data_IF_854669838003
#
_entry.id   IF_854669838003
#
_cell.length_a   1.000
_cell.length_b   1.000
_cell.length_c   1.000
_cell.angle_alpha   90.00
_cell.angle_beta   90.00
_cell.angle_gamma   90.00
#
_symmetry.space_group_name_H-M   'P 1'
#
loop_
_entity.id
_entity.type
_entity.pdbx_description
1 polymer ?
#
# COMPACT_ATOMS: atom_id res chain seq x y z
N UNK A 1 -29.17 -34.75 8.05
CA UNK A 1 -28.44 -34.63 6.81
C UNK A 1 -27.22 -35.56 7.02
N UNK A 2 -27.11 -36.91 6.27
CA UNK A 2 -26.04 -37.42 6.18
C UNK A 2 -25.80 -37.45 4.63
N UNK A 3 -24.77 -36.72 4.95
CA UNK A 3 -23.47 -36.55 3.92
C UNK A 3 -23.06 -37.89 3.29
N UNK A 4 -23.53 -38.72 2.09
CA UNK A 4 -23.10 -40.13 1.66
C UNK A 4 -21.77 -39.98 1.00
N UNK A 5 -21.41 -38.71 0.27
CA UNK A 5 -20.03 -38.98 -0.12
C UNK A 5 -18.97 -38.01 0.69
N UNK A 6 -19.18 -38.29 2.41
CA UNK A 6 -18.07 -37.56 2.62
C UNK A 6 -16.95 -38.76 3.10
N UNK A 7 -15.63 -38.60 2.66
CA UNK A 7 -14.54 -39.34 2.56
C UNK A 7 -14.33 -40.53 2.11
N UNK A 8 -13.07 -41.18 1.92
CA UNK A 8 -12.89 -42.62 1.13
C UNK A 8 -12.34 -43.92 2.28
N UNK A 9 -12.67 -44.65 1.55
CA UNK A 9 -12.47 -45.53 2.08
C UNK A 9 -11.07 -46.31 1.82
N UNK A 10 -10.31 -47.37 3.07
CA UNK A 10 -9.04 -47.71 2.77
C UNK A 10 -8.49 -48.71 1.68
N UNK A 11 -7.61 -48.64 1.09
CA UNK A 11 -7.84 -49.30 -0.27
C UNK A 11 -6.53 -50.94 0.13
N UNK A 12 -6.46 -51.03 1.88
CA UNK A 12 -5.74 -51.89 2.04
C UNK A 12 -7.19 -53.07 2.63
N UNK A 13 -6.39 -54.36 1.82
CA UNK A 13 -7.00 -56.19 2.21
C UNK A 13 -7.91 -55.99 3.18
N UNK A 14 -8.77 -55.60 3.18
CA UNK A 14 -9.37 -56.33 4.39
C UNK A 14 -10.04 -55.12 5.80
N UNK A 15 -9.82 -53.73 5.64
CA UNK A 15 -10.32 -52.95 6.61
C UNK A 15 -10.87 -52.47 5.77
N UNK A 16 -11.63 -51.92 4.26
CA UNK A 16 -12.61 -50.96 4.48
C UNK A 16 -13.09 -49.65 4.71
N UNK A 17 -12.05 -48.96 5.90
CA UNK A 17 -12.51 -47.89 7.02
C UNK A 17 -12.74 -46.78 5.99
N UNK A 18 -13.57 -46.69 6.14
CA UNK A 18 -14.15 -44.83 6.07
C UNK A 18 -12.79 -43.93 6.85
N UNK A 19 -12.24 -42.74 5.85
CA UNK A 19 -11.52 -42.20 6.36
C UNK A 19 -11.98 -40.91 6.03
N UNK A 20 -12.46 -39.74 6.96
CA UNK A 20 -13.02 -38.67 6.80
C UNK A 20 -11.74 -37.70 5.39
N UNK A 21 -10.42 -38.41 6.40
CA UNK A 21 -9.56 -37.66 5.52
C UNK A 21 -9.11 -38.37 4.75
N UNK A 22 -8.94 -39.02 3.70
CA UNK A 22 -8.51 -40.19 3.03
C UNK A 22 -6.72 -39.55 2.61
N UNK A 23 -6.08 -40.46 3.13
CA UNK A 23 -4.40 -40.02 3.18
C UNK A 23 -4.12 -40.81 1.53
N UNK A 24 -3.37 -39.79 0.84
CA UNK A 24 -3.20 -40.50 -0.66
C UNK A 24 -1.24 -40.50 -0.67
N UNK A 25 -1.12 -41.83 -0.64
CA UNK A 25 0.49 -41.97 -0.85
C UNK A 25 1.09 -41.63 -2.20
N UNK A 26 2.31 -41.20 -2.29
CA UNK A 26 2.79 -41.00 -3.89
C UNK A 26 2.75 -41.72 -5.22
N UNK A 27 2.77 -43.31 -3.93
CA UNK A 27 2.12 -44.34 -5.19
C UNK A 27 0.68 -44.43 -5.79
N UNK A 28 0.09 -43.47 -5.12
CA UNK A 28 -1.61 -43.20 -5.49
C UNK A 28 -2.61 -44.24 -4.59
N UNK A 29 -2.20 -44.90 -3.39
CA UNK A 29 -2.79 -46.01 -2.97
C UNK A 29 -3.26 -45.08 -1.62
N UNK A 30 -4.89 -45.06 -1.54
CA UNK A 30 -5.73 -44.08 -0.52
C UNK A 30 -5.55 -45.33 0.82
N UNK A 31 -5.23 -44.80 2.35
CA UNK A 31 -4.99 -46.17 3.11
C UNK A 31 -5.44 -44.48 4.24
N UNK A 32 -6.30 -45.48 5.27
CA UNK A 32 -6.76 -44.55 6.54
C UNK A 32 -5.29 -44.43 7.52
N UNK A 33 -5.24 -43.58 8.54
CA UNK A 33 -4.06 -43.43 9.25
C UNK A 33 -2.80 -44.20 9.81
N UNK A 34 -3.87 -45.39 10.16
CA UNK A 34 -2.93 -46.67 10.63
C UNK A 34 -2.51 -47.39 9.36
N UNK A 35 -2.93 -47.71 8.49
CA UNK A 35 -2.76 -48.39 7.17
C UNK A 35 -1.47 -47.34 6.08
N UNK A 36 -2.22 -46.12 6.09
CA UNK A 36 -0.80 -45.36 5.89
C UNK A 36 0.60 -45.60 6.02
N UNK A 37 1.00 -45.12 7.75
CA UNK A 37 1.85 -45.40 8.41
C UNK A 37 2.46 -46.56 8.15
N UNK A 38 2.28 -47.87 8.11
CA UNK A 38 2.21 -48.91 8.04
C UNK A 38 2.90 -49.27 6.58
N UNK A 39 2.13 -48.93 5.53
CA UNK A 39 2.36 -49.11 4.36
C UNK A 39 4.10 -48.09 3.69
N UNK A 40 3.87 -46.85 4.34
CA UNK A 40 5.12 -46.00 4.00
C UNK A 40 6.60 -46.73 4.80
N UNK A 41 5.83 -47.34 6.30
CA UNK A 41 7.20 -48.10 6.95
C UNK A 41 7.82 -49.49 6.18
N UNK A 42 6.71 -50.35 5.78
CA UNK A 42 6.91 -51.47 5.40
C UNK A 42 7.39 -51.09 4.03
N UNK A 43 8.62 -51.74 3.52
CA UNK A 43 9.21 -51.60 2.17
C UNK A 43 8.59 -52.15 1.03
N UNK A 44 7.07 -52.03 1.27
CA UNK A 44 6.46 -52.22 -0.12
C UNK A 44 6.08 -50.76 -0.55
N UNK A 45 6.46 -50.29 -0.42
CA UNK A 45 6.36 -48.83 -0.94
C UNK A 45 7.45 -48.03 -1.93
N UNK A 46 8.21 -48.29 -2.83
CA UNK A 46 9.36 -47.88 -3.57
C UNK A 46 9.73 -46.03 -3.40
N UNK A 47 8.05 -45.13 -3.49
CA UNK A 47 8.06 -44.28 -3.12
C UNK A 47 8.33 -43.85 -2.01
N UNK A 48 8.33 -44.79 -1.09
CA UNK A 48 8.35 -43.91 0.16
C UNK A 48 9.37 -43.21 0.54
N UNK A 49 9.19 -41.85 1.33
CA UNK A 49 10.71 -40.98 2.13
C UNK A 49 11.14 -42.17 2.88
N UNK A 50 12.33 -42.31 2.94
CA UNK A 50 12.81 -43.10 3.95
C UNK A 50 13.35 -42.56 5.30
N UNK A 51 12.56 -42.79 6.29
CA UNK A 51 12.85 -42.19 7.45
C UNK A 51 14.18 -41.69 7.51
N UNK A 52 14.00 -39.84 7.40
CA UNK A 52 14.84 -38.98 7.95
C UNK A 52 15.23 -39.30 9.32
N UNK A 53 16.57 -39.99 9.69
CA UNK A 53 17.05 -40.01 11.51
C UNK A 53 16.69 -38.75 11.55
N UNK A 54 16.02 -38.54 12.26
CA UNK A 54 16.14 -36.69 13.02
C UNK A 54 16.66 -37.38 14.13
N UNK A 55 18.27 -36.62 13.96
CA UNK A 55 19.22 -36.00 15.05
C UNK A 55 18.07 -34.86 15.94
N UNK A 56 17.34 -35.42 16.78
CA UNK A 56 17.41 -34.38 17.95
C UNK A 56 18.91 -34.94 18.79
N UNK A 57 19.88 -33.54 18.37
CA UNK A 57 20.86 -33.34 19.36
C UNK A 57 20.11 -33.29 20.12
N UNK A 58 20.88 -34.00 21.18
CA UNK A 58 19.96 -33.82 23.11
C UNK A 58 20.66 -32.98 23.30
N UNK A 59 20.47 -30.96 23.05
CA UNK A 59 20.37 -30.22 23.46
C UNK A 59 19.37 -30.05 25.03
N UNK A 60 19.61 -31.03 26.07
CA UNK A 60 18.68 -31.41 27.05
C UNK A 60 19.28 -30.04 28.14
N UNK A 61 18.99 -28.78 26.96
CA UNK A 61 19.31 -27.74 28.21
C UNK A 61 17.87 -27.86 28.39
N UNK A 62 17.68 -28.09 29.95
CA UNK A 62 16.43 -27.88 30.53
C UNK A 62 16.14 -26.16 31.35
N UNK A 63 15.69 -25.51 30.81
CA UNK A 63 15.66 -23.86 30.89
C UNK A 63 15.08 -24.04 32.10
N UNK A 64 15.10 -23.47 33.61
CA UNK A 64 14.20 -23.45 34.51
C UNK A 64 14.10 -22.68 34.85
N UNK A 65 12.47 -22.52 35.13
CA UNK A 65 11.34 -21.66 35.84
C UNK A 65 11.87 -20.29 37.00
N UNK A 66 11.73 -18.92 36.35
CA UNK A 66 12.22 -18.01 37.30
C UNK A 66 11.29 -18.03 38.75
N UNK A 67 9.78 -18.52 38.56
CA UNK A 67 9.56 -18.49 39.22
C UNK A 67 9.18 -19.14 40.82
N UNK A 68 9.27 -18.40 42.21
CA UNK A 68 9.33 -18.82 43.45
C UNK A 68 8.83 -20.21 43.70
N UNK A 69 9.81 -21.12 43.91
CA UNK A 69 8.85 -22.47 44.55
C UNK A 69 8.85 -23.08 42.83
N UNK A 70 8.63 -23.20 41.94
CA UNK A 70 8.51 -24.10 40.38
C UNK A 70 9.62 -24.92 40.32
N UNK A 71 9.83 -25.80 40.10
CA UNK A 71 10.46 -26.96 39.51
C UNK A 71 11.16 -27.41 38.54
N UNK A 72 9.67 -26.93 37.82
CA UNK A 72 9.39 -27.27 36.28
C UNK A 72 10.42 -26.18 35.65
N UNK A 73 10.81 -27.10 33.95
CA UNK A 73 11.63 -26.44 33.65
C UNK A 73 11.16 -26.81 31.99
N UNK A 74 11.74 -25.93 30.74
CA UNK A 74 11.03 -26.41 29.46
C UNK A 74 12.53 -26.68 28.88
N UNK A 75 12.22 -27.66 27.46
CA UNK A 75 13.35 -27.91 26.61
C UNK A 75 14.04 -26.43 25.50
N UNK A 76 12.81 -25.30 25.80
CA UNK A 76 12.61 -24.07 24.92
C UNK A 76 12.75 -23.22 26.04
N UNK A 77 13.65 -21.76 25.30
CA UNK A 77 13.37 -20.69 26.34
C UNK A 77 12.69 -20.28 25.95
N UNK A 78 11.25 -20.15 27.02
CA UNK A 78 10.62 -19.11 26.84
C UNK A 78 10.72 -17.82 27.59
N UNK A 79 11.23 -16.23 27.08
CA UNK A 79 11.43 -15.11 27.93
C UNK A 79 10.40 -14.39 27.74
N UNK A 80 10.09 -13.93 29.15
CA UNK A 80 9.23 -12.94 28.91
C UNK A 80 9.35 -11.53 28.30
N UNK A 81 8.76 -11.00 27.59
CA UNK A 81 9.04 -10.21 26.96
C UNK A 81 9.14 -8.67 27.76
N UNK A 82 8.90 -8.62 28.92
CA UNK A 82 8.71 -7.49 29.60
C UNK A 82 10.25 -8.01 30.75
N UNK A 83 10.54 -8.49 31.33
CA UNK A 83 11.51 -8.94 32.21
C UNK A 83 12.85 -10.04 31.53
N UNK A 84 12.76 -10.63 30.17
CA UNK A 84 13.38 -11.10 29.74
C UNK A 84 14.27 -12.53 30.82
N UNK A 85 13.31 -13.09 31.28
CA UNK A 85 13.08 -14.20 32.20
C UNK A 85 12.86 -15.32 32.07
N UNK A 86 12.87 -16.62 32.44
CA UNK A 86 12.50 -17.82 31.35
C UNK A 86 11.19 -18.14 32.74
N UNK A 87 9.87 -18.11 31.93
CA UNK A 87 8.98 -19.33 32.84
C UNK A 87 8.20 -20.48 32.10
N UNK A 88 8.07 -21.66 33.18
CA UNK A 88 7.14 -22.57 32.59
C UNK A 88 6.12 -21.89 31.92
N UNK A 89 5.39 -22.75 31.40
CA UNK A 89 3.74 -22.79 30.41
C UNK A 89 3.14 -22.61 31.52
N UNK A 90 3.00 -22.65 32.91
CA UNK A 90 2.06 -22.48 33.70
C UNK A 90 2.65 -21.03 34.30
N UNK A 91 3.54 -20.64 34.57
CA UNK A 91 3.82 -19.16 35.01
C UNK A 91 4.34 -18.24 33.62
N UNK A 92 4.03 -18.85 32.64
CA UNK A 92 4.26 -17.67 31.58
C UNK A 92 3.84 -16.55 31.69
N UNK A 93 2.59 -16.44 32.59
CA UNK A 93 1.58 -15.40 33.25
C UNK A 93 1.99 -14.67 34.45
N UNK A 94 3.44 -14.81 34.69
CA UNK A 94 4.35 -14.68 36.26
C UNK A 94 3.42 -13.26 37.04
N UNK A 95 2.78 -13.54 38.01
CA UNK A 95 2.71 -11.89 39.14
C UNK A 95 3.84 -10.73 39.14
N UNK A 96 5.09 -11.64 39.04
CA UNK A 96 6.11 -11.03 38.95
C UNK A 96 6.76 -10.22 38.38
N UNK A 97 5.73 -10.11 37.45
CA UNK A 97 6.89 -9.32 36.38
C UNK A 97 6.23 -7.83 36.65
N UNK A 98 7.03 -6.88 36.51
CA UNK A 98 7.25 -4.90 36.75
C UNK A 98 6.00 -4.63 35.68
N UNK A 99 4.69 -4.37 35.96
CA UNK A 99 4.15 -3.91 35.66
C UNK A 99 5.17 -2.42 34.59
N UNK A 100 5.05 -2.36 33.62
CA UNK A 100 5.83 -1.41 33.08
C UNK A 100 5.37 -0.19 32.73
N UNK A 101 5.17 0.56 33.82
CA UNK A 101 4.48 2.16 34.07
C UNK A 101 3.81 2.40 32.71
N UNK A 102 2.64 2.48 32.89
CA UNK A 102 2.39 3.10 31.48
C UNK A 102 2.96 4.60 31.17
N UNK A 103 3.49 5.17 32.17
CA UNK A 103 4.23 6.58 32.02
C UNK A 103 5.53 6.61 31.19
N UNK A 104 6.25 4.86 31.45
CA UNK A 104 7.87 4.99 30.82
C UNK A 104 6.99 4.30 29.33
N UNK A 105 6.24 3.59 28.88
CA UNK A 105 5.38 2.84 27.57
C UNK A 105 5.21 4.53 26.75
N UNK A 106 4.26 5.65 27.23
CA UNK A 106 3.74 6.73 26.61
C UNK A 106 5.46 7.50 26.54
N UNK A 107 6.06 7.58 27.15
CA UNK A 107 7.20 8.28 26.91
C UNK A 107 8.26 7.63 25.73
N UNK A 108 8.11 6.47 25.66
CA UNK A 108 8.83 5.53 24.41
C UNK A 108 8.08 6.05 23.29
N UNK A 109 6.86 5.57 23.17
CA UNK A 109 6.25 6.08 22.24
C UNK A 109 6.06 7.49 21.74
N UNK A 110 6.38 8.44 22.91
CA UNK A 110 6.57 9.78 22.32
C UNK A 110 7.88 10.04 22.02
N UNK A 111 8.80 9.39 22.33
CA UNK A 111 10.35 9.33 21.78
C UNK A 111 10.31 9.02 19.37
N UNK A 112 9.20 8.16 19.95
CA UNK A 112 9.33 8.04 18.19
C UNK A 112 8.22 8.60 17.38
N UNK A 113 7.23 9.11 18.24
CA UNK A 113 6.65 10.23 17.73
C UNK A 113 7.02 11.62 17.53
N UNK A 114 7.78 12.22 18.35
CA UNK A 114 8.73 13.26 18.58
C UNK A 114 8.99 13.72 16.55
N UNK A 115 10.13 12.67 16.34
CA UNK A 115 10.41 12.85 14.81
C UNK A 115 9.55 12.86 14.20
N UNK A 116 8.70 12.31 13.72
CA UNK A 116 7.67 12.09 12.93
C UNK A 116 6.59 13.16 12.90
N UNK A 117 6.58 13.67 13.80
CA UNK A 117 5.83 15.13 13.94
C UNK A 117 6.28 16.15 13.15
N UNK A 118 7.98 16.25 13.87
CA UNK A 118 8.79 17.20 13.38
C UNK A 118 8.58 17.28 12.08
N UNK A 119 9.02 16.37 11.46
CA UNK A 119 8.89 15.84 10.10
C UNK A 119 7.96 15.88 9.24
N UNK A 120 6.97 15.46 9.53
CA UNK A 120 5.17 15.64 9.09
C UNK A 120 4.73 17.06 9.10
N UNK A 121 5.24 18.19 9.84
CA UNK A 121 5.07 19.62 10.31
C UNK A 121 6.33 20.01 8.78
N UNK A 122 7.01 19.77 8.48
CA UNK A 122 8.12 20.26 7.92
C UNK A 122 7.87 20.13 6.21
N UNK A 123 6.66 19.07 6.21
CA UNK A 123 6.28 18.55 4.48
C UNK A 123 5.20 18.86 4.46
N UNK A 124 4.00 19.27 5.65
CA UNK A 124 2.88 20.13 5.67
C UNK A 124 3.45 21.26 5.07
N UNK A 125 4.54 22.20 5.56
CA UNK A 125 5.05 23.43 5.23
C UNK A 125 5.92 23.51 3.80
N UNK A 126 6.19 22.81 3.06
CA UNK A 126 6.62 22.50 2.07
C UNK A 126 5.27 22.56 0.88
N UNK A 127 4.37 21.68 1.19
CA UNK A 127 3.20 21.34 0.32
C UNK A 127 2.46 23.05 0.10
N UNK A 128 2.18 23.40 1.65
CA UNK A 128 1.48 24.34 1.67
C UNK A 128 2.10 25.66 0.71
N UNK A 129 3.49 25.81 0.81
CA UNK A 129 4.20 26.65 0.42
C UNK A 129 3.75 26.84 -1.48
N UNK A 130 4.11 25.59 -2.17
CA UNK A 130 4.19 24.83 -2.95
C UNK A 130 2.35 25.73 -3.50
N UNK A 131 1.28 25.01 -2.83
CA UNK A 131 -0.05 25.39 -3.14
C UNK A 131 0.13 27.22 -3.15
N UNK A 132 1.14 27.80 -2.28
CA UNK A 132 0.85 29.38 -2.31
C UNK A 132 1.44 30.01 -3.05
N UNK A 133 2.55 29.60 -3.72
CA UNK A 133 3.26 29.92 -4.39
C UNK A 133 2.26 30.22 -5.95
N UNK A 134 1.63 29.05 -6.05
CA UNK A 134 0.87 28.91 -7.28
C UNK A 134 -0.65 29.69 -7.71
N UNK A 135 -1.49 29.52 -6.19
CA UNK A 135 -2.28 30.64 -5.55
C UNK A 135 -1.77 32.30 -5.78
N UNK A 136 -1.12 32.41 -5.88
CA UNK A 136 -0.30 34.13 -5.77
C UNK A 136 -0.42 34.14 -7.11
N UNK A 137 0.44 33.19 -8.06
CA UNK A 137 -0.08 33.64 -9.51
C UNK A 137 -1.28 33.51 -10.06
N UNK A 138 -1.85 32.41 -10.07
CA UNK A 138 -3.29 32.51 -10.45
C UNK A 138 -4.01 33.80 -9.89
N UNK A 139 -3.78 34.21 -8.86
CA UNK A 139 -4.51 35.84 -8.24
C UNK A 139 -3.92 37.18 -9.06
N UNK A 140 -2.70 36.66 -9.19
CA UNK A 140 -1.62 38.15 -9.42
C UNK A 140 -2.54 38.92 -10.15
N UNK A 141 -3.53 38.76 -11.27
CA UNK A 141 -3.94 39.62 -11.89
C UNK A 141 -5.63 39.53 -11.75
N UNK A 142 -6.56 40.46 -12.67
CA UNK A 142 -8.05 40.06 -12.53
C UNK A 142 -8.05 39.47 -13.98
N UNK A 143 -6.94 39.96 -15.25
CA UNK A 143 -6.90 38.90 -16.37
C UNK A 143 -6.91 37.92 -16.04
N UNK A 144 -5.79 37.16 -15.69
CA UNK A 144 -6.13 35.81 -15.08
C UNK A 144 -6.68 35.26 -14.57
N UNK A 145 -7.92 35.57 -13.48
CA UNK A 145 -8.83 35.10 -12.86
C UNK A 145 -9.86 35.43 -13.93
N UNK A 146 -10.29 36.20 -14.69
CA UNK A 146 -10.81 36.19 -15.84
C UNK A 146 -10.48 35.00 -16.99
N UNK A 147 -9.33 34.83 -17.16
CA UNK A 147 -8.94 33.20 -17.89
C UNK A 147 -9.64 32.30 -17.40
N UNK A 148 -8.83 32.06 -16.55
CA UNK A 148 -9.30 30.80 -15.42
C UNK A 148 -10.84 30.45 -15.29
N UNK A 149 -11.33 31.36 -14.98
CA UNK A 149 -13.67 31.00 -15.08
C UNK A 149 -13.90 30.77 -16.61
N UNK A 150 -13.04 31.33 -17.50
CA UNK A 150 -13.37 31.06 -19.06
C UNK A 150 -13.36 29.56 -19.82
N UNK A 151 -11.62 29.55 -18.86
CA UNK A 151 -11.44 27.95 -19.20
C UNK A 151 -11.69 26.95 -18.88
N UNK A 152 -12.03 27.24 -17.23
CA UNK A 152 -13.30 26.02 -16.43
C UNK A 152 -14.30 26.08 -17.45
N UNK A 153 -15.41 27.25 -17.90
CA UNK A 153 -16.52 27.10 -18.63
C UNK A 153 -16.21 26.22 -19.97
N UNK A 154 -15.37 26.58 -20.71
CA UNK A 154 -14.90 25.89 -21.92
C UNK A 154 -14.43 24.56 -21.37
N UNK A 155 -13.85 23.70 -20.72
CA UNK A 155 -13.65 22.70 -19.93
C UNK A 155 -14.92 21.65 -19.80
N UNK A 156 -16.11 22.71 -19.04
CA UNK A 156 -17.46 22.57 -18.94
C UNK A 156 -18.11 21.70 -19.92
N UNK A 157 -17.83 22.51 -20.84
CA UNK A 157 -18.60 22.65 -22.06
C UNK A 157 -18.13 21.47 -23.08
N UNK A 158 -16.85 20.26 -22.87
CA UNK A 158 -16.15 19.65 -23.37
C UNK A 158 -15.62 18.16 -22.76
N UNK A 159 -16.02 18.42 -21.32
CA UNK A 159 -15.61 17.38 -20.44
C UNK A 159 -16.31 16.19 -21.28
N UNK A 160 -15.46 15.24 -21.32
CA UNK A 160 -15.58 13.44 -20.93
C UNK A 160 -15.95 12.70 -19.52
N UNK A 161 -16.07 12.24 -19.36
CA UNK A 161 -16.34 10.93 -18.15
C UNK A 161 -18.08 10.48 -17.85
N UNK A 162 -17.73 9.41 -17.37
CA UNK A 162 -18.81 8.36 -16.61
C UNK A 162 -19.97 8.85 -16.44
N UNK A 163 -20.96 8.44 -16.82
CA UNK A 163 -22.54 9.09 -16.62
C UNK A 163 -22.76 8.54 -15.00
N UNK A 164 -22.13 7.79 -13.99
CA UNK A 164 -22.20 7.22 -12.77
C UNK A 164 -22.40 8.53 -11.78
N UNK A 165 -21.62 9.67 -12.51
CA UNK A 165 -21.09 10.72 -11.79
C UNK A 165 -22.19 11.90 -11.52
N UNK A 166 -23.00 11.92 -10.08
CA UNK A 166 -24.02 13.07 -9.92
C UNK A 166 -23.32 14.44 -10.36
N UNK A 167 -24.17 15.63 -10.96
CA UNK A 167 -23.42 17.10 -10.93
C UNK A 167 -22.99 17.65 -10.06
N UNK A 168 -23.10 17.09 -8.73
CA UNK A 168 -23.71 18.25 -7.30
C UNK A 168 -21.68 17.70 -7.12
N UNK A 169 -21.10 16.23 -7.56
CA UNK A 169 -20.05 15.83 -7.20
C UNK A 169 -18.31 15.96 -8.74
N UNK A 170 -19.39 16.35 -9.69
CA UNK A 170 -18.58 16.56 -10.99
C UNK A 170 -17.41 17.46 -10.33
N UNK A 171 -16.28 17.26 -10.61
CA UNK A 171 -15.00 18.14 -10.69
C UNK A 171 -14.50 18.08 -11.93
N UNK A 172 -13.87 19.35 -12.65
CA UNK A 172 -13.81 19.22 -13.93
C UNK A 172 -11.96 19.90 -14.46
N UNK A 173 -11.06 19.21 -15.09
CA UNK A 173 -10.00 19.21 -14.92
C UNK A 173 -9.57 18.62 -17.18
N UNK A 174 -8.34 19.94 -17.09
CA UNK A 174 -8.10 19.67 -18.55
C UNK A 174 -6.75 18.86 -18.36
N UNK A 175 -7.08 17.66 -18.91
CA UNK A 175 -5.63 16.56 -18.93
C UNK A 175 -5.25 16.41 -20.50
N UNK A 176 -3.96 17.00 -20.33
CA UNK A 176 -3.04 16.78 -21.20
C UNK A 176 -2.33 15.44 -21.36
N UNK A 177 -2.09 14.84 -22.78
CA UNK A 177 -1.77 13.30 -22.81
C UNK A 177 -0.23 12.62 -22.55
N UNK A 178 0.21 12.12 -22.34
CA UNK A 178 1.41 11.73 -22.63
C UNK A 178 1.77 12.06 -24.04
N UNK A 179 3.18 12.16 -24.19
CA UNK A 179 3.36 12.51 -25.87
C UNK A 179 4.03 10.63 -26.10
N UNK A 180 4.91 10.21 -25.06
CA UNK A 180 5.29 8.60 -25.31
C UNK A 180 5.22 7.95 -23.85
N UNK A 181 5.58 6.44 -23.89
CA UNK A 181 5.42 6.03 -23.05
C UNK A 181 6.69 5.88 -21.98
N UNK A 182 7.43 6.79 -22.57
CA UNK A 182 8.98 6.63 -21.97
C UNK A 182 9.19 7.45 -20.83
N UNK A 183 9.79 7.04 -19.64
CA UNK A 183 9.46 7.44 -18.22
C UNK A 183 10.08 9.35 -18.11
N UNK A 184 9.77 10.10 -17.90
CA UNK A 184 9.81 11.70 -17.84
C UNK A 184 11.08 11.46 -16.77
N UNK A 185 12.19 12.24 -16.78
CA UNK A 185 12.85 13.00 -16.11
C UNK A 185 12.12 13.69 -14.53
N UNK A 186 12.49 13.20 -13.66
CA UNK A 186 12.10 13.98 -12.44
C UNK A 186 12.78 14.12 -11.18
N UNK A 187 12.77 15.81 -10.90
CA UNK A 187 13.35 16.29 -9.83
C UNK A 187 12.63 16.48 -8.48
N UNK A 188 13.48 15.48 -7.80
CA UNK A 188 12.82 15.27 -6.24
C UNK A 188 13.37 16.58 -5.55
N UNK A 189 12.25 16.47 -4.65
CA UNK A 189 12.51 18.48 -3.90
C UNK A 189 12.12 17.79 -2.44
N UNK A 190 13.33 18.19 -1.55
CA UNK A 190 13.40 17.76 0.17
C UNK A 190 13.47 18.91 0.79
N UNK A 191 13.69 20.36 0.19
CA UNK A 191 13.91 21.67 0.81
C UNK A 191 13.23 22.42 -0.37
N UNK A 192 12.16 23.53 0.56
CA UNK A 192 11.67 24.58 0.38
C UNK A 192 12.66 25.24 -0.37
N UNK A 193 13.80 25.72 -0.17
CA UNK A 193 14.81 26.81 -1.12
C UNK A 193 15.08 26.30 -2.10
N UNK A 194 14.63 25.09 -2.57
CA UNK A 194 14.55 24.77 -4.28
C UNK A 194 13.53 24.48 -4.82
N UNK A 195 12.10 25.00 -4.16
CA UNK A 195 11.19 25.20 -5.31
C UNK A 195 11.53 26.72 -6.32
N UNK A 196 11.36 26.16 -7.46
CA UNK A 196 10.96 27.09 -8.73
C UNK A 196 9.77 28.05 -8.34
N UNK A 197 9.94 29.41 -8.07
CA UNK A 197 8.76 30.77 -7.99
C UNK A 197 8.74 30.42 -9.20
N UNK A 198 7.17 30.82 -9.63
CA UNK A 198 6.53 30.99 -10.65
C UNK A 198 6.11 32.72 -10.63
N UNK A 199 6.62 33.28 -11.65
CA UNK A 199 6.97 34.81 -11.38
C UNK A 199 5.38 35.66 -12.30
N UNK A 200 5.09 34.30 -13.37
CA UNK A 200 4.24 35.09 -14.36
C UNK A 200 3.77 33.69 -14.94
N UNK A 201 2.04 33.28 -15.11
CA UNK A 201 1.62 32.54 -15.15
C UNK A 201 0.57 33.33 -16.36
N UNK A 202 0.70 32.75 -17.59
CA UNK A 202 -0.12 33.28 -19.12
C UNK A 202 -0.95 32.12 -18.95
N UNK A 203 -2.09 32.04 -18.89
CA UNK A 203 -3.15 30.50 -19.08
C UNK A 203 -3.81 30.99 -20.55
N UNK A 204 -3.22 30.28 -21.33
CA UNK A 204 -3.76 29.84 -22.49
C UNK A 204 -5.03 29.68 -22.34
N UNK A 205 -6.39 30.39 -22.67
CA UNK A 205 -7.74 29.71 -22.65
C UNK A 205 -7.92 28.78 -23.72
N UNK A 206 -7.38 28.85 -25.00
CA UNK A 206 -7.30 27.21 -25.91
C UNK A 206 -7.05 26.48 -25.12
N UNK A 207 -7.63 25.17 -25.32
CA UNK A 207 -7.74 23.51 -24.31
C UNK A 207 -6.75 23.03 -25.93
N UNK A 208 -5.75 23.39 -26.33
CA UNK A 208 -4.95 22.76 -27.53
C UNK A 208 -4.29 21.66 -26.86
N UNK A 209 -4.48 20.52 -27.37
CA UNK A 209 -3.73 19.66 -26.80
C UNK A 209 -4.31 18.91 -25.55
N UNK A 210 -5.11 19.21 -25.01
CA UNK A 210 -5.71 18.98 -23.81
C UNK A 210 -7.43 18.22 -23.70
N UNK A 211 -7.19 16.96 -23.31
CA UNK A 211 -8.82 16.68 -23.09
C UNK A 211 -9.88 16.96 -21.92
N UNK A 212 -10.86 17.71 -22.08
CA UNK A 212 -11.50 18.69 -20.37
C UNK A 212 -12.25 16.86 -20.17
N UNK A 213 -12.45 16.32 -18.84
CA UNK A 213 -12.35 15.20 -18.13
C UNK A 213 -13.38 15.86 -16.90
N UNK A 214 -13.96 14.72 -16.29
CA UNK A 214 -14.94 15.21 -15.39
C UNK A 214 -14.38 13.78 -13.84
N UNK A 215 -14.56 14.29 -12.91
CA UNK A 215 -14.54 12.90 -11.83
C UNK A 215 -14.97 13.15 -10.51
N UNK A 216 -15.48 12.52 -9.93
CA UNK A 216 -16.36 12.90 -8.58
C UNK A 216 -15.23 13.04 -7.45
N UNK A 217 -15.46 14.29 -6.90
CA UNK A 217 -14.66 14.81 -5.72
C UNK A 217 -14.85 13.34 -4.64
N UNK A 218 -15.94 12.43 -4.57
CA UNK A 218 -15.90 11.61 -3.43
C UNK A 218 -15.03 10.60 -3.96
N UNK A 219 -13.89 10.19 -4.80
CA UNK A 219 -13.10 9.13 -5.47
C UNK A 219 -11.65 8.92 -4.47
N UNK A 220 -11.11 8.27 -4.53
CA UNK A 220 -9.95 7.87 -4.80
C UNK A 220 -9.10 8.68 -5.69
N UNK A 221 -7.56 9.30 -5.58
CA UNK A 221 -6.55 9.66 -6.34
C UNK A 221 -6.52 8.51 -6.92
N UNK A 222 -6.33 7.04 -7.18
CA UNK A 222 -6.38 6.35 -7.76
C UNK A 222 -7.55 5.79 -8.99
N UNK A 223 -8.52 5.62 -8.51
CA UNK A 223 -9.99 5.83 -9.57
C UNK A 223 -10.43 6.87 -10.07
N UNK A 224 -9.79 8.03 -9.34
CA UNK A 224 -10.15 9.03 -10.58
C UNK A 224 -8.91 9.03 -11.58
N UNK A 225 -7.81 8.87 -11.75
CA UNK A 225 -6.59 8.55 -12.64
C UNK A 225 -7.29 7.38 -13.05
N UNK A 226 -7.83 5.98 -12.79
CA UNK A 226 -8.33 5.32 -13.98
C UNK A 226 -9.56 5.93 -15.15
N UNK A 227 -10.43 6.78 -14.28
CA UNK A 227 -11.59 7.05 -15.44
C UNK A 227 -11.03 8.11 -16.01
N UNK A 228 -9.81 8.87 -15.58
CA UNK A 228 -8.98 9.85 -16.37
C UNK A 228 -8.39 9.27 -17.77
N UNK A 229 -7.82 7.90 -17.77
CA UNK A 229 -6.91 7.05 -18.43
C UNK A 229 -8.13 6.34 -19.36
N UNK A 230 -9.57 6.03 -19.11
CA UNK A 230 -10.45 5.36 -19.81
C UNK A 230 -10.89 6.52 -21.13
N UNK A 231 -10.95 7.74 -20.35
CA UNK A 231 -11.53 8.67 -20.68
C UNK A 231 -10.43 9.38 -21.67
N UNK A 232 -9.22 9.19 -21.84
CA UNK A 232 -8.15 9.66 -22.81
C UNK A 232 -7.69 9.00 -23.27
N UNK A 233 -8.08 7.20 -23.17
CA UNK A 233 -7.89 6.40 -24.11
C UNK A 233 -6.30 6.74 -24.11
N UNK A 234 -5.81 6.11 -22.54
CA UNK A 234 -4.56 5.66 -22.37
C UNK A 234 -4.33 4.80 -21.17
N UNK A 235 -3.20 3.48 -21.31
CA UNK A 235 -3.17 2.23 -20.94
C UNK A 235 -2.41 2.64 -19.42
N UNK A 236 -3.41 2.42 -18.70
CA UNK A 236 -3.12 2.50 -17.23
C UNK A 236 -2.58 1.11 -16.54
N UNK A 237 -1.22 0.93 -16.74
CA UNK A 237 -0.85 -0.32 -15.95
C UNK A 237 0.44 -0.41 -14.51
N UNK A 238 -0.65 0.52 -13.69
CA UNK A 238 -0.07 1.00 -12.53
C UNK A 238 -0.29 -0.44 -11.32
N UNK A 239 -0.81 -1.45 -11.64
CA UNK A 239 -1.42 -2.73 -10.66
C UNK A 239 -0.10 -4.04 -11.19
N UNK A 240 -0.09 -3.82 -12.52
CA UNK A 240 1.27 -4.43 -12.91
C UNK A 240 3.04 -4.44 -12.51
N UNK A 241 3.41 -5.64 -12.34
CA UNK A 241 5.02 -5.23 -12.12
C UNK A 241 5.78 -4.82 -13.72
N UNK A 242 5.89 -3.57 -13.71
CA UNK A 242 6.46 -2.74 -14.62
C UNK A 242 7.77 -2.01 -14.37
N UNK A 243 8.59 -1.41 -15.17
CA UNK A 243 9.38 -0.26 -15.02
C UNK A 243 8.66 0.89 -15.07
N UNK A 244 7.90 1.32 -15.42
CA UNK A 244 7.03 2.21 -15.53
C UNK A 244 6.05 2.70 -14.65
N UNK A 245 5.79 3.62 -14.13
CA UNK A 245 4.45 4.40 -13.11
C UNK A 245 3.99 5.67 -13.63
N UNK A 246 2.38 4.76 -13.75
CA UNK A 246 1.73 6.39 -14.47
C UNK A 246 1.12 7.39 -13.08
N UNK A 247 1.93 8.65 -13.16
CA UNK A 247 1.32 9.65 -12.38
C UNK A 247 0.89 10.89 -13.05
N UNK A 248 -0.02 11.25 -12.12
CA UNK A 248 -0.93 13.23 -12.18
C UNK A 248 0.03 13.99 -11.64
N UNK A 249 0.34 15.18 -12.58
CA UNK A 249 1.46 16.25 -12.30
C UNK A 249 0.41 17.47 -13.00
N UNK A 250 0.50 18.68 -11.81
CA UNK A 250 0.36 19.76 -12.43
C UNK A 250 0.65 20.45 -13.65
N UNK A 251 -0.06 21.03 -14.46
CA UNK A 251 0.97 21.68 -15.54
C UNK A 251 1.98 22.85 -15.22
N UNK A 252 1.08 23.62 -14.29
CA UNK A 252 1.59 25.07 -13.90
C UNK A 252 3.30 25.32 -13.26
N UNK A 253 3.42 23.61 -12.29
CA UNK A 253 4.57 23.67 -11.77
C UNK A 253 5.63 22.51 -11.66
N UNK A 254 4.80 21.62 -12.96
CA UNK A 254 5.29 20.29 -12.87
C UNK A 254 5.28 19.54 -11.39
N UNK A 255 4.09 19.73 -10.03
CA UNK A 255 4.27 18.73 -9.57
C UNK A 255 2.98 18.14 -9.33
N UNK A 256 3.98 16.70 -9.08
CA UNK A 256 3.55 15.74 -9.03
C UNK A 256 2.02 15.42 -7.76
N UNK A 257 1.28 15.02 -7.75
CA UNK A 257 -0.07 15.01 -7.21
C UNK A 257 -0.26 13.78 -6.63
N UNK A 258 0.62 13.39 -5.16
CA UNK A 258 0.61 12.67 -4.15
C UNK A 258 1.23 11.17 -4.90
N UNK A 259 2.72 11.78 -4.96
CA UNK A 259 3.45 9.95 -5.22
C UNK A 259 3.05 9.05 -4.96
N UNK A 260 3.00 8.55 -3.55
CA UNK A 260 3.00 7.65 -3.02
C UNK A 260 1.57 6.99 -2.62
N UNK A 261 0.91 8.10 -2.11
CA UNK A 261 -0.29 7.71 -1.21
C UNK A 261 -1.40 8.20 -2.43
N UNK A 262 -2.60 6.61 -3.14
CA UNK A 262 -3.39 6.73 -4.08
C UNK A 262 -4.77 6.93 -4.00
N UNK A 263 -4.94 6.40 -2.01
CA UNK A 263 -6.10 6.45 -1.39
C UNK A 263 -6.55 7.60 -0.82
N UNK A 264 -5.75 8.77 -1.12
CA UNK A 264 -6.72 9.99 -0.83
C UNK A 264 -7.98 10.33 -1.84
N UNK A 265 -8.83 11.26 -1.18
CA UNK A 265 -10.03 11.19 -2.14
C UNK A 265 -9.60 13.07 -2.96
N UNK A 266 -10.35 13.22 -4.01
CA UNK A 266 -9.98 14.07 -4.50
C UNK A 266 -10.52 15.61 -3.83
N UNK A 267 -11.78 15.35 -2.68
CA UNK A 267 -12.16 16.51 -2.17
C UNK A 267 -11.21 16.80 -1.19
N UNK A 268 -10.37 16.24 -0.79
CA UNK A 268 -9.59 16.21 0.16
C UNK A 268 -8.34 17.25 -0.35
N UNK A 269 -7.82 16.99 -1.91
CA UNK A 269 -7.14 17.57 -2.28
C UNK A 269 -7.50 18.50 -2.50
N UNK A 270 -8.56 18.90 -3.28
CA UNK A 270 -9.17 20.39 -3.50
C UNK A 270 -9.36 20.72 -2.19
N UNK A 271 -9.61 20.58 -0.25
CA UNK A 271 -9.84 21.91 0.84
C UNK A 271 -8.28 22.00 1.05
N UNK A 272 -7.26 21.16 0.55
CA UNK A 272 -5.70 21.31 0.51
C UNK A 272 -5.63 22.16 -0.29
N UNK A 273 -5.84 22.76 -0.92
CA UNK A 273 -6.18 23.67 -2.61
C UNK A 273 -4.73 23.34 -3.32
N UNK A 274 -4.64 21.92 -2.96
CA UNK A 274 -3.52 21.02 -3.97
C UNK A 274 -4.02 20.51 -5.40
N UNK A 275 -5.20 20.65 -5.78
CA UNK A 275 -6.33 20.89 -6.99
C UNK A 275 -7.08 21.67 -6.92
N UNK A 276 -7.31 22.32 -8.10
CA UNK A 276 -8.26 23.68 -8.18
C UNK A 276 -9.36 23.03 -9.51
N UNK A 277 -10.09 23.62 -9.15
CA UNK A 277 -11.07 23.05 -10.33
C UNK A 277 -11.02 23.95 -11.94
N UNK A 278 -10.70 23.19 -13.06
CA UNK A 278 -10.54 23.74 -14.15
C UNK A 278 -8.78 23.54 -14.00
N UNK A 279 -8.28 23.24 -13.28
CA UNK A 279 -6.53 23.48 -13.67
C UNK A 279 -6.20 22.47 -14.87
N UNK A 280 -5.17 22.19 -15.32
CA UNK A 280 -4.39 21.79 -16.45
C UNK A 280 -3.62 20.74 -15.87
N UNK A 281 -3.90 19.54 -16.04
CA UNK A 281 -2.87 18.18 -15.33
C UNK A 281 -2.29 17.57 -16.63
N UNK A 282 -1.48 16.81 -16.37
CA UNK A 282 -0.74 16.10 -17.13
C UNK A 282 -0.25 15.00 -16.78
N UNK A 283 -0.57 13.52 -17.69
CA UNK A 283 -0.41 12.33 -16.96
C UNK A 283 0.98 12.30 -17.75
N UNK A 284 1.95 11.31 -17.23
CA UNK A 284 3.12 11.02 -17.65
C UNK A 284 3.18 9.57 -16.57
N UNK A 285 4.25 9.31 -17.11
CA UNK A 285 5.56 7.71 -16.99
C UNK A 285 6.36 8.26 -16.05
N UNK A 286 6.35 7.87 -15.06
CA UNK A 286 8.00 8.06 -14.23
C UNK A 286 8.49 6.66 -13.78
N UNK A 287 9.88 6.60 -13.85
CA UNK A 287 10.37 5.21 -13.40
C UNK A 287 10.12 5.12 -11.83
N UNK A 288 9.50 3.06 -12.08
CA UNK A 288 9.52 3.02 -10.69
C UNK A 288 10.33 3.30 -9.57
N UNK A 289 11.86 3.09 -10.23
CA UNK A 289 12.52 3.09 -9.21
C UNK A 289 12.83 4.33 -8.47
N UNK A 290 12.34 5.55 -8.83
CA UNK A 290 12.52 6.61 -8.28
C UNK A 290 11.30 6.66 -7.20
N UNK A 291 10.66 6.15 -7.12
CA UNK A 291 9.12 5.92 -6.61
C UNK A 291 9.53 4.52 -5.41
N UNK A 292 10.34 3.49 -5.55
CA UNK A 292 10.66 3.02 -4.41
C UNK A 292 12.05 3.72 -3.38
N UNK A 293 12.57 4.42 -4.24
CA UNK A 293 13.43 5.20 -3.44
C UNK A 293 12.96 6.13 -2.81
N UNK A 294 11.51 6.80 -2.58
CA UNK A 294 11.52 7.89 -2.24
C UNK A 294 11.27 7.75 -1.31
N UNK A 295 11.37 8.62 -0.30
CA UNK A 295 10.90 8.52 1.03
C UNK A 295 9.36 9.00 0.88
N UNK A 296 8.53 9.23 2.34
CA UNK A 296 7.48 8.74 2.35
C UNK A 296 7.01 10.36 1.88
N UNK A 297 7.42 11.66 1.89
CA UNK A 297 7.24 12.87 2.17
C UNK A 297 7.78 13.35 0.45
N UNK A 298 8.63 12.70 0.24
CA UNK A 298 9.54 13.62 -0.96
C UNK A 298 8.54 13.94 -2.10
N UNK A 299 8.69 15.07 -2.49
CA UNK A 299 7.74 16.11 -3.55
C UNK A 299 8.47 16.09 -4.77
N UNK A 300 7.81 14.93 -5.42
CA UNK A 300 8.36 14.94 -7.33
C UNK A 300 7.71 16.28 -8.23
N UNK A 301 8.78 16.56 -8.86
CA UNK A 301 8.42 17.57 -9.61
C UNK A 301 8.79 17.41 -11.39
N UNK A 302 8.33 17.16 -12.43
CA UNK A 302 8.57 16.91 -13.78
C UNK A 302 10.03 18.10 -14.08
N UNK A 303 10.91 17.50 -14.86
CA UNK A 303 12.38 18.21 -14.54
C UNK A 303 12.65 19.33 -15.99
#
# INVERSE_FOLDING_TARGET
>A
MEFPDLGEHCQKEGCNQTDFLPLQCKCGKVLCRVHFLDHCQSSECELAPKPKEVNLKNDDQIFKCSEKGCRKGNLHEMLCGKCNKHYCIEHRFHPSCPEIDDATMAAKIEQFEAPRRQFQAVNQHLQEKITENIRKALQSSAKVKTASKIHLMRIKQRAVGPKSVPASDRVYFAIGKPQDMDPKPVKIIDDVNNLVKIETVTLDPDLKGSVGVFVSSKWSLGRAIDSICDSCNITNDNNKMGNVKLRLFRQLDGYCINPLKMDVEIGDLMKQEVLIEGDKLLIEYIDTAILSNLDENAQIFLS
#
